data_IF_882656738710
#
_entry.id   IF_882656738710
#
_cell.length_a   1.000
_cell.length_b   1.000
_cell.length_c   1.000
_cell.angle_alpha   90.00
_cell.angle_beta   90.00
_cell.angle_gamma   90.00
#
_symmetry.space_group_name_H-M   'P 1'
#
loop_
_entity.id
_entity.type
_entity.pdbx_description
1 polymer ?
#
# COMPACT_ATOMS: atom_id res chain seq x y z
N UNK A 1 3.23 -37.17 -8.69
CA UNK A 1 2.47 -36.11 -8.69
C UNK A 1 1.93 -34.22 -8.25
N UNK A 2 2.59 -34.07 -9.53
CA UNK A 2 3.35 -32.58 -8.95
C UNK A 2 2.24 -31.60 -8.80
N UNK A 3 1.52 -30.81 -7.33
CA UNK A 3 0.62 -30.32 -7.35
C UNK A 3 0.99 -28.73 -8.01
N UNK A 4 0.35 -28.69 -8.83
CA UNK A 4 0.07 -27.36 -9.55
C UNK A 4 0.05 -26.29 -8.46
N UNK A 5 1.09 -25.99 -7.96
CA UNK A 5 0.68 -24.29 -6.90
C UNK A 5 0.43 -23.43 -7.32
N UNK A 6 -0.02 -23.18 -8.52
CA UNK A 6 -0.17 -22.43 -9.62
C UNK A 6 -1.56 -21.76 -9.81
N UNK A 7 -2.23 -20.86 -9.33
CA UNK A 7 -3.18 -20.51 -9.58
C UNK A 7 -3.25 -18.77 -9.73
N UNK A 8 -4.42 -18.10 -10.29
CA UNK A 8 -4.49 -16.55 -10.24
C UNK A 8 -4.81 -15.86 -8.85
N UNK A 9 -5.03 -16.26 -8.14
CA UNK A 9 -5.82 -16.31 -6.66
C UNK A 9 -4.72 -16.31 -5.96
N UNK A 10 -3.19 -16.99 -6.19
CA UNK A 10 -1.85 -17.50 -5.26
C UNK A 10 -1.22 -15.89 -5.76
N UNK A 11 -1.27 -15.50 -6.70
CA UNK A 11 -0.64 -14.52 -7.24
C UNK A 11 -1.24 -13.04 -6.54
N UNK A 12 -2.37 -13.05 -5.71
CA UNK A 12 -3.16 -11.95 -4.93
C UNK A 12 -1.59 -11.46 -3.72
N UNK A 13 -1.22 -12.57 -2.92
CA UNK A 13 -0.33 -12.89 -1.68
C UNK A 13 0.83 -12.38 -2.46
N UNK A 14 1.30 -12.89 -3.94
CA UNK A 14 2.68 -12.56 -4.47
C UNK A 14 2.81 -11.25 -4.45
N UNK A 15 1.54 -10.01 -5.03
CA UNK A 15 1.63 -8.69 -5.65
C UNK A 15 1.50 -8.19 -4.05
N UNK A 16 1.11 -8.78 -3.17
CA UNK A 16 1.12 -8.22 -1.66
C UNK A 16 2.40 -8.04 -0.84
N UNK A 17 3.23 -9.41 -0.91
CA UNK A 17 4.40 -9.39 -0.44
C UNK A 17 5.16 -8.24 -1.34
N UNK A 18 5.48 -7.94 -2.55
CA UNK A 18 6.40 -7.19 -3.58
C UNK A 18 5.69 -5.44 -2.33
N UNK A 19 4.38 -5.52 -2.73
CA UNK A 19 3.73 -4.14 -2.15
C UNK A 19 4.06 -3.81 -0.76
N UNK A 20 4.29 -4.57 -0.30
CA UNK A 20 5.01 -4.53 1.26
C UNK A 20 6.11 -4.03 1.12
N UNK A 21 6.92 -4.78 0.34
CA UNK A 21 8.85 -4.77 0.50
C UNK A 21 9.13 -3.39 -0.14
N UNK A 22 8.38 -2.98 -1.12
CA UNK A 22 8.57 -1.46 -1.29
C UNK A 22 7.88 -0.25 -0.42
N UNK A 23 6.98 -0.52 0.08
CA UNK A 23 6.84 0.33 1.14
C UNK A 23 7.85 0.35 2.33
N UNK A 24 7.99 -1.10 2.97
CA UNK A 24 9.19 -1.51 4.14
C UNK A 24 10.40 -0.59 3.89
N UNK A 25 10.86 -0.74 2.33
CA UNK A 25 11.92 -0.31 1.66
C UNK A 25 12.09 1.02 1.79
N UNK A 26 11.22 1.59 1.37
CA UNK A 26 11.44 3.33 1.51
C UNK A 26 11.58 4.28 2.27
N UNK A 27 12.24 4.73 2.91
CA UNK A 27 12.56 5.43 3.61
C UNK A 27 11.63 6.84 4.08
N UNK A 28 11.35 7.12 2.86
CA UNK A 28 10.09 7.94 2.73
C UNK A 28 8.69 7.74 3.50
N UNK A 29 8.47 6.88 3.17
CA UNK A 29 7.34 6.81 3.52
C UNK A 29 8.01 5.54 5.26
N UNK A 30 8.57 5.12 5.51
CA UNK A 30 8.72 4.59 6.66
C UNK A 30 9.14 6.03 7.97
N UNK A 31 10.12 6.55 7.51
CA UNK A 31 10.27 8.19 8.41
C UNK A 31 8.74 9.02 8.26
N UNK A 32 7.90 8.76 7.76
CA UNK A 32 6.54 9.47 7.44
C UNK A 32 5.89 8.82 8.64
N UNK A 33 5.97 7.46 8.55
CA UNK A 33 4.42 6.43 9.31
C UNK A 33 5.30 6.39 10.59
N UNK A 34 7.01 6.50 11.16
CA UNK A 34 7.45 6.44 12.44
C UNK A 34 7.66 7.46 13.34
N UNK A 35 8.26 8.87 12.59
CA UNK A 35 8.48 10.22 12.69
C UNK A 35 10.07 9.75 13.10
N UNK A 36 10.00 10.22 14.58
CA UNK A 36 11.99 9.95 15.35
C UNK A 36 12.16 8.72 15.15
N UNK A 37 11.29 7.63 15.40
CA UNK A 37 11.45 6.21 15.57
C UNK A 37 11.99 5.52 14.44
N UNK A 38 11.84 6.21 12.92
CA UNK A 38 12.25 5.88 11.66
C UNK A 38 13.83 4.83 11.67
N UNK A 39 14.31 5.18 12.62
CA UNK A 39 16.12 4.36 12.56
C UNK A 39 15.85 3.51 13.04
N UNK A 40 15.15 3.07 14.13
CA UNK A 40 15.18 2.21 15.55
C UNK A 40 14.21 1.18 15.29
N UNK A 41 13.10 1.55 14.30
CA UNK A 41 12.51 0.00 13.88
C UNK A 41 12.61 -1.03 12.81
N UNK A 42 12.96 -1.95 12.80
CA UNK A 42 12.77 -2.84 11.79
C UNK A 42 12.47 -2.99 10.88
N UNK A 43 12.20 -3.06 9.83
CA UNK A 43 11.59 -3.12 8.60
C UNK A 43 10.43 -4.12 8.11
N UNK A 44 10.50 -4.97 9.24
CA UNK A 44 9.81 -6.24 9.40
C UNK A 44 9.02 -5.92 10.97
N UNK A 45 8.76 -5.24 11.37
CA UNK A 45 8.29 -4.90 12.74
C UNK A 45 7.09 -4.14 12.26
N UNK A 46 7.54 -3.00 11.17
CA UNK A 46 6.30 -2.55 10.66
C UNK A 46 5.04 -3.64 10.19
N UNK A 47 5.24 -4.54 9.22
CA UNK A 47 4.07 -5.79 9.13
C UNK A 47 2.85 -5.68 9.74
N UNK A 48 2.19 -5.56 9.97
CA UNK A 48 0.80 -5.67 10.99
C UNK A 48 0.89 -4.72 11.98
N UNK A 49 1.93 -3.34 12.07
CA UNK A 49 1.60 -2.24 12.95
C UNK A 49 1.87 -1.33 12.52
N UNK A 50 2.26 -1.14 11.18
CA UNK A 50 2.21 0.66 10.17
C UNK A 50 1.45 -0.06 9.14
N UNK A 51 1.87 -1.16 8.33
CA UNK A 51 1.75 -1.43 7.32
C UNK A 51 0.31 -2.66 7.45
N UNK A 52 -0.52 -2.62 6.77
CA UNK A 52 -1.51 -3.56 7.00
C UNK A 52 -1.80 -4.22 5.60
N UNK A 53 -1.90 -5.56 5.17
CA UNK A 53 -1.82 -6.22 3.61
C UNK A 53 -3.24 -6.56 3.66
N UNK A 54 -4.38 -5.95 4.89
CA UNK A 54 -6.10 -5.90 4.06
C UNK A 54 -6.03 -4.27 4.61
N UNK A 55 -7.45 -3.97 4.66
CA UNK A 55 -7.88 -2.80 5.19
C UNK A 55 -8.28 -3.14 6.82
N UNK A 56 -7.66 -2.45 7.28
CA UNK A 56 -7.82 -2.10 8.29
C UNK A 56 -8.03 -0.84 9.38
N UNK A 57 -8.97 -0.89 9.91
CA UNK A 57 -9.31 0.44 10.76
C UNK A 57 -9.88 0.50 12.12
N UNK A 58 -8.70 0.43 12.77
CA UNK A 58 -8.38 -0.02 14.34
C UNK A 58 -8.83 1.13 15.10
N UNK A 59 -9.72 1.53 15.57
CA UNK A 59 -10.06 3.16 16.18
C UNK A 59 -9.17 2.80 17.46
N UNK A 60 -8.95 1.99 18.13
CA UNK A 60 -8.26 1.38 19.38
C UNK A 60 -6.96 2.04 19.61
N UNK A 61 -6.33 2.47 18.56
CA UNK A 61 -4.99 2.19 18.35
C UNK A 61 -4.06 3.78 18.66
N UNK A 62 -3.78 4.11 18.95
CA UNK A 62 -2.98 5.12 20.00
C UNK A 62 -3.46 6.81 19.06
N UNK A 63 -3.73 8.17 19.85
CA UNK A 63 -4.57 8.96 18.93
C UNK A 63 -3.26 9.76 18.33
N UNK A 64 -1.93 9.21 17.84
CA UNK A 64 -1.13 10.05 17.18
C UNK A 64 -0.38 8.83 16.23
N UNK A 65 -0.98 7.94 15.88
CA UNK A 65 -0.49 6.77 14.89
C UNK A 65 -1.23 6.83 13.48
N UNK A 66 0.01 7.13 12.63
CA UNK A 66 -0.41 6.35 10.83
C UNK A 66 -0.02 5.68 10.29
N UNK A 67 -0.71 4.85 9.79
CA UNK A 67 -0.28 3.61 9.05
C UNK A 67 -1.30 3.63 7.80
N UNK A 68 -0.03 2.30 6.60
CA UNK A 68 -0.77 2.39 5.37
C UNK A 68 -1.67 1.30 5.47
N UNK A 69 -2.57 0.97 4.79
CA UNK A 69 -3.64 -0.48 4.20
C UNK A 69 -2.91 -0.71 3.27
N UNK A 70 -3.12 -1.60 2.30
CA UNK A 70 -3.42 -1.91 0.73
C UNK A 70 -3.91 -3.59 0.73
N UNK A 71 -4.33 -3.46 -0.48
CA UNK A 71 -5.53 -5.08 -0.96
C UNK A 71 -5.30 -5.01 -2.75
N UNK A 72 -5.01 -6.19 -2.99
CA UNK A 72 -5.00 -6.30 -4.60
C UNK A 72 -6.30 -7.07 -4.44
N UNK A 73 -6.78 -7.02 -5.53
CA UNK A 73 -8.00 -7.75 -6.57
C UNK A 73 -7.13 -7.83 -7.94
N UNK A 74 -8.31 -8.83 -8.49
CA UNK A 74 -8.09 -9.19 -10.06
C UNK A 74 -9.56 -9.06 -10.11
N UNK A 75 -9.47 -7.95 -10.61
CA UNK A 75 -11.28 -7.14 -11.13
C UNK A 75 -11.48 -8.06 -12.59
N UNK A 76 -10.78 -8.76 -13.61
CA UNK A 76 -11.31 -9.35 -14.74
C UNK A 76 -10.02 -9.74 -15.43
N UNK A 77 -10.53 -11.22 -15.68
CA UNK A 77 -9.04 -11.92 -16.17
C UNK A 77 -9.97 -11.85 -18.29
N UNK A 78 -9.55 -10.57 -18.78
CA UNK A 78 -9.93 -10.58 -20.05
C UNK A 78 -9.58 -11.95 -21.10
N UNK A 79 -8.26 -12.30 -21.12
CA UNK A 79 -8.22 -13.60 -21.93
C UNK A 79 -7.58 -14.76 -21.54
N UNK A 80 -7.15 -15.38 -22.23
CA UNK A 80 -6.67 -16.95 -21.44
C UNK A 80 -5.37 -16.62 -21.11
N UNK A 81 -4.62 -15.45 -21.29
CA UNK A 81 -3.35 -15.88 -20.90
C UNK A 81 -2.82 -14.21 -20.39
N UNK A 82 -4.32 -13.20 -19.82
CA UNK A 82 -4.22 -12.14 -19.29
C UNK A 82 -5.28 -11.35 -18.32
N UNK A 83 -4.62 -10.99 -16.92
CA UNK A 83 -5.39 -10.71 -15.88
C UNK A 83 -5.21 -9.58 -15.69
N UNK A 84 -6.20 -8.75 -15.25
CA UNK A 84 -6.07 -7.65 -15.01
C UNK A 84 -5.67 -6.82 -13.32
N UNK A 85 -4.70 -6.09 -12.63
CA UNK A 85 -4.63 -6.37 -11.30
C UNK A 85 -5.08 -4.62 -11.00
N UNK A 86 -5.94 -4.80 -9.76
CA UNK A 86 -5.88 -3.71 -9.41
C UNK A 86 -5.53 -3.47 -7.15
N UNK A 87 -4.97 -2.58 -7.14
CA UNK A 87 -4.31 -2.09 -6.26
C UNK A 87 -4.75 -0.94 -5.62
N UNK A 88 -5.39 -0.95 -4.31
CA UNK A 88 -5.80 0.16 -3.43
C UNK A 88 -5.31 -0.20 -2.21
N UNK A 89 -4.51 1.18 -2.39
CA UNK A 89 -4.05 1.69 -0.69
C UNK A 89 -4.64 2.66 -0.39
N UNK A 90 -4.93 2.28 0.98
CA UNK A 90 -5.29 3.87 1.90
C UNK A 90 -4.22 4.30 3.11
N UNK A 91 -3.83 5.18 2.74
CA UNK A 91 -3.16 6.22 3.78
C UNK A 91 -3.48 6.48 4.48
N UNK A 92 -4.11 6.15 6.39
CA UNK A 92 -4.56 6.63 7.32
C UNK A 92 -3.99 7.22 7.85
N UNK A 93 -4.24 9.00 8.84
CA UNK A 93 -3.44 9.34 9.49
C UNK A 93 -4.77 9.54 10.95
N UNK A 94 -4.44 9.65 12.02
CA UNK A 94 -5.18 9.93 13.27
C UNK A 94 -5.20 11.71 12.95
N UNK A 95 -6.46 11.71 12.86
CA UNK A 95 -6.71 13.44 13.19
C UNK A 95 -5.88 14.43 14.02
N UNK A 96 -5.42 14.09 15.00
CA UNK A 96 -4.46 14.71 16.07
C UNK A 96 -2.93 15.00 15.22
N UNK A 97 -2.71 14.00 14.43
CA UNK A 97 -1.27 14.10 13.64
C UNK A 97 -1.00 14.58 12.58
N UNK A 98 -2.24 14.81 11.88
CA UNK A 98 -2.38 15.52 10.73
C UNK A 98 -1.76 16.38 10.25
N UNK A 99 -1.55 17.69 11.00
CA UNK A 99 -0.22 18.62 11.18
C UNK A 99 1.16 18.55 11.23
N UNK A 100 1.30 17.69 10.37
CA UNK A 100 3.01 17.16 10.54
C UNK A 100 3.46 17.79 9.09
N UNK A 101 5.06 18.12 9.59
CA UNK A 101 5.42 19.34 8.78
C UNK A 101 7.02 18.41 8.15
N UNK A 102 7.20 18.02 6.61
CA UNK A 102 8.56 17.48 6.19
C UNK A 102 8.52 18.68 5.29
N UNK A 103 10.07 18.79 5.16
CA UNK A 103 11.13 19.49 4.27
C UNK A 103 10.77 18.36 2.86
N UNK A 104 10.76 19.36 1.41
CA UNK A 104 10.39 18.44 0.57
C UNK A 104 8.95 18.16 0.42
N UNK A 105 7.85 18.31 1.19
CA UNK A 105 6.44 17.54 0.84
C UNK A 105 5.55 19.27 1.15
N UNK A 106 4.47 18.90 1.07
CA UNK A 106 3.05 19.91 1.19
C UNK A 106 2.07 18.88 1.62
N UNK A 107 0.94 18.90 2.22
CA UNK A 107 -0.38 18.96 2.61
C UNK A 107 -0.24 18.17 3.68
N UNK A 108 -0.97 17.90 3.94
CA UNK A 108 -1.78 17.08 5.60
C UNK A 108 -0.48 15.70 5.49
N UNK A 109 -0.44 14.95 6.94
CA UNK A 109 0.67 13.64 7.17
C UNK A 109 0.12 12.67 6.30
N UNK A 110 -1.16 12.87 5.76
CA UNK A 110 -2.03 11.29 5.09
C UNK A 110 -2.03 12.18 3.19
N UNK A 111 -1.61 13.18 3.37
CA UNK A 111 -1.15 13.49 1.66
C UNK A 111 0.11 13.48 1.55
N UNK A 112 1.56 13.50 2.63
CA UNK A 112 2.17 13.01 2.07
C UNK A 112 2.81 11.79 2.29
N UNK A 113 1.91 11.13 2.82
CA UNK A 113 2.36 9.15 3.15
C UNK A 113 2.26 8.82 1.74
N UNK A 114 0.85 9.55 1.32
CA UNK A 114 0.18 9.36 -0.20
C UNK A 114 0.84 9.04 -1.31
N UNK A 115 1.99 10.41 -1.19
CA UNK A 115 2.87 10.64 -2.39
C UNK A 115 4.11 9.86 -1.77
N UNK A 116 4.33 9.53 -0.38
CA UNK A 116 5.78 8.74 -0.34
C UNK A 116 5.01 6.87 -0.78
N UNK A 117 3.75 6.68 -0.64
CA UNK A 117 3.63 5.52 -0.85
C UNK A 117 3.41 5.42 -2.52
N UNK A 118 3.10 6.21 -3.32
CA UNK A 118 2.78 6.46 -4.56
C UNK A 118 4.32 6.09 -5.53
N UNK A 119 5.04 7.37 -5.48
CA UNK A 119 6.22 6.78 -5.47
C UNK A 119 7.65 5.83 -5.04
N UNK A 120 6.83 5.17 -4.21
CA UNK A 120 7.37 3.86 -3.54
C UNK A 120 7.24 2.67 -4.49
N UNK A 121 5.69 3.11 -5.19
CA UNK A 121 5.23 1.95 -5.80
C UNK A 121 5.41 2.70 -8.29
N UNK A 122 5.67 3.55 -8.07
CA UNK A 122 6.03 4.22 -9.53
C UNK A 122 7.63 3.19 -9.82
N UNK A 123 8.14 3.10 -8.68
CA UNK A 123 9.75 2.80 -8.91
C UNK A 123 10.18 0.79 -8.84
N UNK A 124 8.25 0.41 -8.42
CA UNK A 124 8.70 -0.86 -8.50
C UNK A 124 8.00 -1.30 -10.21
N UNK A 125 9.60 -2.22 -10.03
CA UNK A 125 9.32 -3.25 -11.27
C UNK A 125 9.35 -4.67 -11.44
N UNK A 126 8.54 -5.09 -12.18
CA UNK A 126 8.17 -6.68 -12.42
C UNK A 126 6.69 -6.69 -11.33
N UNK A 127 5.92 -5.65 -11.71
CA UNK A 127 4.44 -5.56 -10.55
C UNK A 127 3.50 -6.61 -11.86
N UNK A 128 3.97 -5.95 -13.06
CA UNK A 128 2.94 -6.70 -13.75
C UNK A 128 3.53 -6.05 -15.62
N UNK A 129 3.05 -6.48 -16.35
CA UNK A 129 3.20 -6.27 -17.89
C UNK A 129 2.83 -4.66 -17.69
N UNK A 130 3.91 -3.88 -18.16
CA UNK A 130 3.91 -2.42 -18.10
C UNK A 130 3.97 -1.61 -17.04
N UNK A 131 3.27 -0.62 -17.24
CA UNK A 131 3.64 0.56 -16.22
C UNK A 131 2.40 0.71 -14.70
N UNK A 132 2.78 0.53 -13.60
CA UNK A 132 1.51 0.57 -12.77
C UNK A 132 0.41 1.87 -12.92
N UNK A 133 -0.62 2.20 -13.32
CA UNK A 133 -1.14 3.36 -13.33
C UNK A 133 -2.32 3.81 -12.39
N UNK A 134 -1.70 5.35 -11.91
CA UNK A 134 -2.82 5.67 -10.94
C UNK A 134 -4.02 6.12 -11.65
N UNK A 135 -5.41 5.49 -11.16
CA UNK A 135 -6.37 5.31 -11.33
C UNK A 135 -7.03 6.41 -11.24
N UNK A 136 -6.98 6.63 -9.67
CA UNK A 136 -7.81 7.48 -8.81
C UNK A 136 -6.81 7.65 -7.55
N UNK A 137 -6.98 9.15 -6.77
CA UNK A 137 -6.80 9.37 -5.80
C UNK A 137 -7.88 10.49 -4.82
N UNK A 138 -8.40 9.88 -3.66
CA UNK A 138 -9.51 10.27 -3.16
C UNK A 138 -9.12 10.19 -1.88
N UNK A 139 -9.65 11.26 -1.09
CA UNK A 139 -9.81 11.43 0.71
C UNK A 139 -10.61 10.23 1.41
N UNK A 140 -10.81 9.72 1.99
CA UNK A 140 -11.18 9.04 3.10
C UNK A 140 -11.48 10.01 4.67
N UNK A 141 -12.93 10.04 4.95
CA UNK A 141 -13.25 10.72 6.29
C UNK A 141 -14.34 10.02 7.04
N UNK A 142 -14.26 8.94 7.21
CA UNK A 142 -15.54 7.77 7.89
C UNK A 142 -16.15 9.02 9.04
N UNK A 143 -17.70 8.34 8.80
CA UNK A 143 -18.14 9.61 9.90
C UNK A 143 -17.94 8.83 11.22
N UNK A 144 -17.35 9.81 12.38
CA UNK A 144 -17.40 9.02 13.65
C UNK A 144 -16.21 8.87 13.41
N UNK A 145 -15.45 8.52 12.73
CA UNK A 145 -13.66 8.14 12.90
C UNK A 145 -12.64 9.26 13.26
N UNK A 146 -11.69 9.31 14.20
CA UNK A 146 -10.59 9.80 14.60
C UNK A 146 -9.46 9.69 13.57
N UNK A 147 -9.73 8.49 12.53
CA UNK A 147 -9.02 8.54 11.03
C UNK A 147 -9.52 9.40 9.96
N UNK A 148 -8.35 9.93 8.99
CA UNK A 148 -8.64 10.97 7.79
C UNK A 148 -7.42 9.88 7.03
N UNK A 149 -7.70 9.95 6.17
CA UNK A 149 -6.73 9.14 5.02
C UNK A 149 -7.39 9.56 3.24
N UNK A 150 -5.93 9.13 2.60
CA UNK A 150 -6.48 9.38 1.41
C UNK A 150 -6.03 7.65 0.94
N UNK A 151 -7.35 7.67 0.00
CA UNK A 151 -7.27 6.64 -0.65
C UNK A 151 -6.41 6.66 -2.57
N UNK A 152 -5.64 5.61 -3.22
CA UNK A 152 -5.00 5.83 -4.46
C UNK A 152 -5.62 4.19 -4.88
N UNK A 153 -6.48 4.22 -6.02
CA UNK A 153 -6.53 3.03 -6.51
C UNK A 153 -5.16 2.94 -7.91
N UNK A 154 -4.75 1.62 -8.36
CA UNK A 154 -3.95 1.85 -9.33
C UNK A 154 -4.48 0.14 -9.94
N UNK A 155 -3.64 0.02 -11.60
CA UNK A 155 -4.52 -1.06 -12.21
C UNK A 155 -2.96 -1.07 -13.15
N UNK A 156 -2.89 -2.32 -13.03
CA UNK A 156 -1.83 -3.12 -14.15
C UNK A 156 -2.61 -4.63 -14.93
N UNK A 157 -1.85 -4.73 -15.63
CA UNK A 157 -2.57 -5.77 -16.63
C UNK A 157 -1.13 -6.85 -16.41
N UNK A 158 -1.01 -8.76 -16.36
CA UNK A 158 0.13 -8.76 -16.13
C UNK A 158 -0.55 -10.13 -16.73
N UNK A 159 0.46 -11.60 -17.09
CA UNK A 159 0.35 -13.03 -17.01
C UNK A 159 -0.44 -13.79 -16.55
N UNK A 160 -1.30 -14.46 -16.78
CA UNK A 160 -2.30 -15.05 -15.73
C UNK A 160 -2.08 -15.73 -14.90
N UNK A 161 -0.49 -16.30 -14.37
CA UNK A 161 -0.38 -16.95 -13.25
C UNK A 161 1.35 -16.35 -13.30
N UNK A 162 2.12 -16.03 -12.03
CA UNK A 162 3.32 -15.73 -12.06
C UNK A 162 3.92 -16.94 -11.83
N UNK A 163 5.08 -17.57 -12.22
CA UNK A 163 5.97 -18.54 -12.08
C UNK A 163 6.42 -17.93 -10.56
N UNK A 164 6.63 -18.74 -9.34
CA UNK A 164 7.60 -18.08 -8.37
C UNK A 164 9.20 -18.13 -8.58
N UNK A 165 9.81 -17.20 -8.38
CA UNK A 165 11.15 -17.49 -8.53
C UNK A 165 12.02 -18.66 -7.88
#
# INVERSE_FOLDING_TARGET
MIFLNESILRDIGIYKDKLISAFTGSRDVTEILLGENAGETPAEELLFTRIFPYLEMDESKPEEVSYLCLETDIPSVPSRMVKNLRITVWAYCHKNCLNYSRAGYAGTRADQLADAAERALRNLQDLGMGNLRLESASYLSPAGSKYYGRQMTFTVSDLKVKNSP
#
